data_IF_370407173331
#
_entry.id   IF_370407173331
#
_cell.length_a   1.000
_cell.length_b   1.000
_cell.length_c   1.000
_cell.angle_alpha   90.00
_cell.angle_beta   90.00
_cell.angle_gamma   90.00
#
_symmetry.space_group_name_H-M   'P 1'
#
loop_
_entity.id
_entity.type
_entity.pdbx_description
1 polymer ?
#
# COMPACT_ATOMS: atom_id res chain seq x y z
N UNK A 1 2.24 3.24 7.42
CA UNK A 1 2.93 1.85 7.14
C UNK A 1 4.62 2.25 6.10
N UNK A 2 5.45 1.28 5.71
CA UNK A 2 6.58 1.29 4.93
C UNK A 2 5.87 0.65 3.74
N UNK A 3 5.75 0.48 2.41
CA UNK A 3 6.07 -0.30 1.11
C UNK A 3 7.42 -0.92 1.70
N UNK A 4 7.27 -2.17 1.13
CA UNK A 4 8.39 -3.28 1.35
C UNK A 4 8.63 -4.06 0.42
N UNK A 5 9.33 -4.43 -0.21
CA UNK A 5 10.10 -5.08 -1.68
C UNK A 5 9.46 -6.42 -0.62
N UNK A 6 9.19 -7.86 -1.69
CA UNK A 6 8.85 -9.19 -1.31
C UNK A 6 9.33 -9.74 -2.65
N UNK A 7 9.53 -10.92 -2.48
CA UNK A 7 10.54 -12.10 -3.47
C UNK A 7 9.57 -12.21 -4.83
N UNK A 8 8.09 -11.80 -4.34
CA UNK A 8 7.09 -12.46 -5.49
C UNK A 8 6.82 -10.73 -6.18
N UNK A 9 7.44 -10.03 -6.30
CA UNK A 9 7.03 -8.80 -6.91
C UNK A 9 7.33 -8.94 -8.19
N UNK A 10 6.42 -8.78 -9.25
CA UNK A 10 6.55 -8.52 -10.63
C UNK A 10 6.32 -7.03 -10.86
N UNK A 11 5.49 -6.17 -10.58
CA UNK A 11 5.21 -5.06 -11.15
C UNK A 11 5.77 -3.94 -10.63
N UNK A 12 5.89 -3.12 -10.97
CA UNK A 12 6.10 -1.31 -9.89
C UNK A 12 4.98 -0.35 -10.46
N UNK A 13 4.29 -0.12 -9.62
CA UNK A 13 3.21 0.96 -9.56
C UNK A 13 3.93 2.28 -9.34
N UNK A 14 3.39 2.81 -10.62
CA UNK A 14 4.57 4.48 -10.40
C UNK A 14 3.15 5.77 -9.98
N UNK A 15 3.29 7.08 -9.32
CA UNK A 15 2.51 7.74 -9.13
C UNK A 15 1.58 7.68 -10.49
N UNK A 16 0.30 8.58 -10.28
CA UNK A 16 -0.57 8.73 -11.33
C UNK A 16 -0.47 9.85 -11.97
N UNK A 17 -0.81 9.50 -13.81
CA UNK A 17 -0.81 11.13 -14.60
C UNK A 17 -1.60 12.05 -14.09
N UNK A 18 -0.37 13.33 -14.66
CA UNK A 18 -1.50 14.12 -13.69
C UNK A 18 -0.92 14.60 -11.83
N UNK A 19 -0.14 13.49 -11.40
CA UNK A 19 -0.31 13.30 -9.99
C UNK A 19 1.26 14.79 -9.62
N UNK A 20 0.67 15.59 -9.06
CA UNK A 20 1.18 16.72 -8.41
C UNK A 20 2.50 16.07 -6.91
N UNK A 21 3.27 16.11 -7.20
CA UNK A 21 4.58 15.51 -6.40
C UNK A 21 4.49 16.51 -5.58
N UNK A 22 4.84 17.23 -5.63
CA UNK A 22 4.67 18.57 -4.32
C UNK A 22 3.57 18.95 -2.95
N UNK A 23 2.54 18.11 -3.83
CA UNK A 23 1.57 18.46 -2.30
C UNK A 23 1.32 16.95 -1.99
N UNK A 24 1.61 15.94 -2.26
CA UNK A 24 1.42 14.94 -1.77
C UNK A 24 2.43 14.03 -2.46
N UNK A 25 3.88 13.45 -1.85
CA UNK A 25 4.42 12.25 -2.36
C UNK A 25 4.06 11.14 -2.37
N UNK A 26 4.44 10.72 -3.87
CA UNK A 26 3.99 9.45 -4.13
C UNK A 26 4.81 8.30 -4.74
N UNK A 27 5.49 7.28 -4.38
CA UNK A 27 6.39 6.91 -4.22
C UNK A 27 6.17 5.81 -4.82
N UNK A 28 6.90 4.90 -5.80
CA UNK A 28 7.17 3.46 -6.41
C UNK A 28 6.69 2.44 -5.60
N UNK A 29 5.24 1.39 -5.46
CA UNK A 29 5.18 0.76 -4.89
C UNK A 29 5.19 -0.60 -5.48
N UNK A 30 5.98 -1.33 -5.24
CA UNK A 30 6.26 -2.77 -5.44
C UNK A 30 4.79 -3.71 -5.33
N UNK A 31 4.80 -4.50 -6.24
CA UNK A 31 3.31 -5.24 -6.26
C UNK A 31 3.72 -6.43 -7.07
N UNK A 32 2.78 -7.77 -6.24
CA UNK A 32 2.29 -9.01 -7.12
C UNK A 32 1.14 -9.10 -8.04
N UNK A 33 1.17 -9.03 -9.24
CA UNK A 33 -0.38 -9.53 -10.19
C UNK A 33 0.06 -10.74 -9.82
N UNK A 34 -1.39 -11.62 -8.98
CA UNK A 34 -1.12 -12.69 -8.88
C UNK A 34 -3.04 -13.02 -8.94
N UNK A 35 -3.32 -14.54 -9.27
CA UNK A 35 -4.37 -15.16 -8.84
C UNK A 35 -4.58 -15.57 -7.73
N UNK A 36 -5.83 -15.33 -7.02
CA UNK A 36 -5.92 -16.09 -5.61
C UNK A 36 -7.73 -16.69 -5.73
N UNK A 37 -7.72 -17.98 -5.86
CA UNK A 37 -9.06 -18.60 -5.98
C UNK A 37 -9.72 -18.15 -7.19
N UNK A 38 -8.86 -17.95 -8.38
CA UNK A 38 -9.03 -17.79 -9.53
C UNK A 38 -9.60 -16.60 -9.36
N UNK A 39 -9.42 -15.62 -9.09
CA UNK A 39 -9.64 -13.93 -9.38
C UNK A 39 -8.43 -13.41 -9.04
N UNK A 40 -8.15 -12.29 -10.33
CA UNK A 40 -7.02 -11.89 -10.60
C UNK A 40 -6.92 -10.72 -9.68
N UNK A 41 -5.56 -10.07 -8.60
CA UNK A 41 -5.77 -9.39 -7.69
C UNK A 41 -4.17 -9.07 -8.14
N UNK A 42 -4.45 -7.75 -6.55
CA UNK A 42 -3.08 -6.72 -6.94
C UNK A 42 -2.13 -7.06 -5.39
N UNK A 43 -0.83 -7.44 -5.17
CA UNK A 43 -0.75 -7.76 -3.42
C UNK A 43 0.61 -6.42 -3.38
N UNK A 44 0.63 -5.73 -2.42
CA UNK A 44 1.48 -4.75 -2.10
C UNK A 44 1.69 -5.58 -0.64
N UNK A 45 3.24 -4.86 -0.19
CA UNK A 45 3.43 -5.49 1.12
C UNK A 45 4.02 -4.38 2.04
N UNK A 46 3.83 -4.34 3.15
CA UNK A 46 3.69 -3.05 4.41
C UNK A 46 4.52 -3.36 5.72
N UNK A 47 5.09 -2.90 5.64
CA UNK A 47 5.60 -3.21 6.90
C UNK A 47 5.78 -2.12 8.06
N UNK A 48 4.87 -2.44 9.50
CA UNK A 48 4.90 -1.33 10.53
C UNK A 48 6.28 -0.74 10.97
N UNK A 49 6.51 0.42 11.35
CA UNK A 49 7.28 0.46 12.37
C UNK A 49 6.67 0.01 14.18
N UNK A 50 7.91 0.58 14.81
CA UNK A 50 7.70 0.12 15.96
C UNK A 50 6.35 0.86 16.64
N UNK A 51 6.17 2.08 16.40
CA UNK A 51 4.38 3.22 16.72
C UNK A 51 3.48 2.65 16.44
N UNK A 52 3.75 1.62 15.31
CA UNK A 52 2.82 1.24 14.68
C UNK A 52 2.21 0.12 14.93
N UNK A 53 3.21 -0.58 15.01
CA UNK A 53 3.44 -2.35 15.85
C UNK A 53 2.35 -1.55 16.84
N UNK A 54 2.93 -1.12 18.18
CA UNK A 54 2.22 -1.01 19.05
C UNK A 54 0.66 -0.39 18.97
N UNK A 55 0.78 0.27 18.13
CA UNK A 55 -0.95 0.98 17.76
C UNK A 55 -2.17 -0.86 17.35
N UNK A 56 -1.62 -1.28 16.51
CA UNK A 56 -1.88 -2.55 15.71
C UNK A 56 -2.23 -3.71 17.31
N UNK A 57 -0.76 -3.61 17.91
CA UNK A 57 -1.20 -4.79 19.22
C UNK A 57 -2.15 -4.06 20.28
N UNK A 58 -2.26 -2.89 20.26
CA UNK A 58 -3.54 -2.22 21.37
C UNK A 58 -4.82 -2.14 20.93
N UNK A 59 -5.02 -3.12 19.57
CA UNK A 59 -6.09 -3.28 18.65
C UNK A 59 -6.57 -2.19 17.63
N UNK A 60 -5.46 -1.29 17.44
CA UNK A 60 -5.95 -0.13 16.35
C UNK A 60 -6.20 -0.99 14.50
N UNK A 61 -6.40 -0.25 14.05
CA UNK A 61 -7.25 -0.30 12.62
C UNK A 61 -6.20 -0.50 11.71
N UNK A 62 -6.36 -1.18 10.80
CA UNK A 62 -5.42 -1.26 9.55
C UNK A 62 -6.00 -0.31 8.63
N UNK A 63 -6.29 0.88 8.27
CA UNK A 63 -6.54 1.38 6.83
C UNK A 63 -5.91 1.49 5.40
N UNK A 64 -6.34 1.37 4.33
CA UNK A 64 -6.49 1.39 3.37
C UNK A 64 -6.74 2.46 3.15
N UNK A 65 -5.68 3.36 2.36
CA UNK A 65 -6.41 4.59 1.33
C UNK A 65 -5.88 4.13 -0.05
N UNK A 66 -7.10 4.72 -1.01
CA UNK A 66 -7.08 4.10 -1.99
C UNK A 66 -7.35 5.71 -3.02
N UNK A 67 -6.35 6.10 -3.99
CA UNK A 67 -6.47 7.18 -4.67
C UNK A 67 -6.47 7.14 -6.35
N UNK A 68 -7.79 7.38 -7.00
CA UNK A 68 -7.79 7.73 -7.96
C UNK A 68 -8.69 6.88 -8.63
N UNK A 69 -9.44 6.92 -9.95
CA UNK A 69 -10.44 6.10 -10.64
C UNK A 69 -9.98 4.51 -10.82
N UNK A 70 -9.11 4.44 -12.01
CA UNK A 70 -8.37 3.02 -12.13
C UNK A 70 -7.32 2.66 -11.55
N UNK A 71 -6.76 1.27 -10.95
CA UNK A 71 -6.07 0.96 -10.91
C UNK A 71 -4.72 1.73 -9.77
N UNK A 72 -5.29 2.16 -8.48
CA UNK A 72 -5.18 3.36 -7.61
C UNK A 72 -3.80 3.33 -6.75
N UNK A 73 -3.04 4.46 -6.19
CA UNK A 73 -2.26 4.52 -5.63
C UNK A 73 -2.73 4.04 -3.89
N UNK A 74 -2.14 2.94 -3.54
CA UNK A 74 -2.33 2.70 -2.58
C UNK A 74 -1.27 3.25 -1.05
N UNK A 75 -1.92 3.76 -0.05
CA UNK A 75 -1.17 3.73 1.23
C UNK A 75 -1.82 2.90 2.66
N UNK A 76 -1.06 2.21 3.26
CA UNK A 76 -1.34 1.17 4.33
C UNK A 76 -1.06 1.75 5.01
N UNK A 77 -1.87 2.24 6.46
CA UNK A 77 -1.63 2.86 8.24
C UNK A 77 -2.22 2.06 8.95
N UNK A 78 -1.43 2.48 10.23
CA UNK A 78 -2.20 1.81 11.52
C UNK A 78 -2.76 3.27 11.88
N UNK A 79 -4.01 2.97 12.47
CA UNK A 79 -5.35 3.71 12.89
C UNK A 79 -5.84 3.98 14.02
N UNK A 80 -6.06 5.07 14.60
CA UNK A 80 -6.55 4.93 16.06
C UNK A 80 -7.76 5.61 15.95
N UNK A 81 -8.93 5.05 16.40
CA UNK A 81 -10.50 5.34 16.36
C UNK A 81 -10.47 7.08 16.70
#
# INVERSE_FOLDING_TARGET
>A
MRPTQHQTNNRVLGAPEGWKQGETPCGALPITDAQQDGVNCVISFWRPDASELALLNAGGLVALSIVGRTMPSASVNAWKE
#
